data_IF_941734792334
#
_entry.id   IF_941734792334
#
_cell.length_a   1.000
_cell.length_b   1.000
_cell.length_c   1.000
_cell.angle_alpha   90.00
_cell.angle_beta   90.00
_cell.angle_gamma   90.00
#
_symmetry.space_group_name_H-M   'P 1'
#
loop_
_entity.id
_entity.type
_entity.pdbx_description
1 polymer ?
#
# COMPACT_ATOMS: atom_id res chain seq x y z
N UNK A 1 4.04 -7.18 -12.66
CA UNK A 1 2.04 -6.73 -12.09
C UNK A 1 2.60 -5.26 -11.01
N UNK A 2 1.99 -4.56 -11.17
CA UNK A 2 2.38 -3.61 -10.20
C UNK A 2 1.33 -3.84 -9.26
N UNK A 3 1.30 -4.07 -7.82
CA UNK A 3 0.47 -3.91 -6.42
C UNK A 3 0.87 -2.45 -5.87
N UNK A 4 -0.18 -2.16 -4.94
CA UNK A 4 -0.10 -0.77 -4.22
C UNK A 4 -0.31 -1.32 -2.96
N UNK A 5 -0.12 -0.84 -2.02
CA UNK A 5 -0.34 -1.26 -0.72
C UNK A 5 -0.35 0.06 0.25
N UNK A 6 -1.16 0.60 1.03
CA UNK A 6 -1.64 1.50 1.81
C UNK A 6 -0.97 0.42 3.41
N UNK A 7 -0.34 1.37 3.98
CA UNK A 7 0.25 0.93 5.02
C UNK A 7 -0.57 1.98 6.58
N UNK A 8 -0.93 1.69 7.55
CA UNK A 8 -1.26 2.61 8.44
C UNK A 8 -0.23 3.00 9.81
N UNK A 9 0.41 3.94 9.48
CA UNK A 9 1.49 4.18 10.25
C UNK A 9 2.41 3.18 10.86
N UNK A 10 3.55 2.92 9.74
CA UNK A 10 4.48 2.36 9.86
C UNK A 10 5.43 2.67 10.61
N UNK A 11 6.40 2.03 11.35
CA UNK A 11 7.80 2.31 12.05
C UNK A 11 8.43 3.96 11.11
N UNK A 12 8.70 3.60 10.00
CA UNK A 12 9.68 4.19 9.36
C UNK A 12 9.18 5.42 9.06
N UNK A 13 7.57 5.23 8.89
CA UNK A 13 6.57 6.83 8.74
C UNK A 13 5.43 6.61 9.61
N UNK A 14 5.87 7.26 11.42
CA UNK A 14 4.68 6.73 11.87
C UNK A 14 3.85 7.86 11.82
N UNK A 15 3.62 9.27 10.72
CA UNK A 15 2.70 10.62 11.64
C UNK A 15 1.40 10.33 10.13
N UNK A 16 1.03 9.08 9.79
CA UNK A 16 -0.21 8.97 8.93
C UNK A 16 -0.09 7.91 7.98
N UNK A 17 -1.13 7.80 7.17
CA UNK A 17 -1.14 6.22 6.16
C UNK A 17 0.40 6.67 4.82
N UNK A 18 0.97 5.56 4.45
CA UNK A 18 1.96 5.80 3.71
C UNK A 18 1.35 4.62 2.38
N UNK A 19 1.40 5.07 1.23
CA UNK A 19 1.07 4.30 -0.30
C UNK A 19 2.45 4.31 -0.58
N UNK A 20 2.45 2.59 -0.94
CA UNK A 20 4.04 2.39 -1.79
C UNK A 20 3.92 1.32 -2.53
N UNK A 21 4.27 1.70 -3.72
CA UNK A 21 3.93 0.50 -5.07
C UNK A 21 4.90 -0.51 -4.65
N UNK A 22 4.70 -1.75 -5.69
CA UNK A 22 5.69 -3.15 -5.57
C UNK A 22 5.13 -3.71 -6.99
N UNK A 23 6.72 -3.89 -7.55
CA UNK A 23 6.93 -4.49 -8.89
C UNK A 23 6.92 -6.22 -8.26
N UNK A 24 5.78 -6.75 -8.72
CA UNK A 24 5.74 -8.35 -9.06
C UNK A 24 5.90 -8.53 -10.19
N UNK A 25 6.85 -9.60 -10.04
CA UNK A 25 7.52 -10.40 -11.68
C UNK A 25 8.01 -11.76 -11.42
N UNK A 26 7.31 -12.70 -12.09
CA UNK A 26 8.10 -13.70 -11.68
C UNK A 26 8.52 -14.80 -10.55
N UNK A 27 7.25 -14.45 -9.55
CA UNK A 27 7.17 -14.90 -8.19
C UNK A 27 8.06 -14.06 -7.08
N UNK A 28 8.81 -12.91 -7.57
CA UNK A 28 9.64 -11.76 -6.77
C UNK A 28 8.87 -10.48 -6.91
N UNK A 29 8.83 -9.99 -5.24
CA UNK A 29 8.64 -8.34 -5.12
C UNK A 29 10.27 -7.33 -5.17
N UNK A 30 10.32 -6.52 -5.69
CA UNK A 30 10.72 -5.72 -5.42
C UNK A 30 10.31 -4.37 -4.87
N UNK A 31 10.53 -3.47 -4.47
CA UNK A 31 9.83 -1.96 -3.92
C UNK A 31 10.03 -1.26 -4.94
N UNK A 32 8.46 -0.29 -5.24
CA UNK A 32 8.35 0.42 -6.41
C UNK A 32 8.95 1.82 -5.19
N UNK A 33 7.71 2.75 -5.82
CA UNK A 33 7.72 4.30 -5.65
C UNK A 33 7.05 4.38 -4.21
N UNK A 34 7.13 5.44 -3.76
CA UNK A 34 6.10 5.75 -2.23
C UNK A 34 5.20 6.96 -3.39
N UNK A 35 4.18 6.72 -3.39
CA UNK A 35 2.97 7.71 -4.00
C UNK A 35 2.34 8.71 -3.22
N UNK A 36 2.62 8.30 -1.68
CA UNK A 36 2.31 9.43 -0.97
C UNK A 36 2.89 8.69 0.45
N UNK A 37 3.12 9.73 2.09
CA UNK A 37 3.25 9.38 3.38
C UNK A 37 2.62 10.49 4.18
N UNK A 38 2.28 9.86 5.68
CA UNK A 38 1.90 10.79 6.32
C UNK A 38 0.52 11.42 5.93
N UNK A 39 -0.59 10.73 5.30
CA UNK A 39 -1.80 11.52 4.88
C UNK A 39 -2.54 11.11 6.28
N UNK A 40 -3.50 11.98 5.92
CA UNK A 40 -4.37 11.97 7.46
C UNK A 40 -5.43 10.92 7.38
N UNK A 41 -6.26 10.43 6.47
CA UNK A 41 -6.97 8.99 6.42
C UNK A 41 -6.62 7.86 5.31
N UNK A 42 -7.43 6.92 5.37
CA UNK A 42 -7.49 6.08 4.89
C UNK A 42 -8.11 6.35 3.02
N UNK A 43 -9.15 7.13 3.24
CA UNK A 43 -9.26 8.00 2.27
C UNK A 43 -8.41 8.38 1.28
N UNK A 44 -7.79 9.74 1.66
CA UNK A 44 -6.55 10.34 0.98
C UNK A 44 -5.54 9.55 0.91
N UNK A 45 -5.49 8.26 1.29
CA UNK A 45 -5.12 7.16 0.45
C UNK A 45 -5.00 6.37 -0.48
N UNK A 46 -6.29 6.12 -0.84
CA UNK A 46 -6.90 5.65 -1.61
C UNK A 46 -7.23 6.81 -2.66
N UNK A 47 -6.86 7.88 -2.69
CA UNK A 47 -7.14 9.00 -3.80
C UNK A 47 -5.91 9.07 -4.70
N UNK A 48 -4.69 8.19 -3.91
CA UNK A 48 -3.71 7.85 -4.59
C UNK A 48 -3.31 6.63 -5.37
N UNK A 49 -4.12 5.91 -5.38
CA UNK A 49 -4.01 4.61 -5.94
C UNK A 49 -4.91 4.78 -7.46
N UNK A 50 -3.78 3.73 -8.51
CA UNK A 50 -4.40 4.42 -9.91
C UNK A 50 -5.31 3.66 -10.10
N UNK A 51 -6.41 4.35 -11.42
CA UNK A 51 -7.89 3.93 -11.57
C UNK A 51 -7.46 2.36 -12.19
N UNK A 52 -8.39 1.76 -11.82
CA UNK A 52 -8.09 0.27 -12.37
C UNK A 52 -7.56 -0.49 -11.72
N UNK A 53 -7.56 -0.27 -10.61
CA UNK A 53 -6.98 -1.28 -9.76
C UNK A 53 -8.06 -2.08 -8.63
N UNK A 54 -7.78 -3.29 -8.04
CA UNK A 54 -8.73 -3.53 -7.69
C UNK A 54 -8.34 -4.07 -6.18
N UNK A 55 -9.11 -3.83 -5.04
CA UNK A 55 -8.60 -4.14 -3.65
C UNK A 55 -8.72 -5.40 -3.61
N UNK A 56 -7.99 -5.85 -3.01
CA UNK A 56 -7.73 -7.57 -2.29
C UNK A 56 -7.98 -7.91 -1.07
N UNK A 57 -8.92 -9.03 -0.71
CA UNK A 57 -8.68 -9.01 1.02
C UNK A 57 -7.30 -9.26 1.26
N UNK A 58 -7.57 -8.78 2.99
CA UNK A 58 -6.00 -9.37 3.67
C UNK A 58 -5.94 -10.50 4.00
N UNK A 59 -4.83 -11.14 3.88
CA UNK A 59 -4.35 -12.53 4.66
C UNK A 59 -4.51 -12.33 5.83
N UNK A 60 -4.57 -13.39 7.06
CA UNK A 60 -4.77 -13.48 8.06
C UNK A 60 -3.23 -13.27 8.88
N UNK A 61 -2.21 -13.20 7.76
CA UNK A 61 -0.43 -13.26 8.26
C UNK A 61 0.33 -11.87 7.89
N UNK A 62 -0.85 -11.21 6.91
CA UNK A 62 -0.30 -9.31 6.70
C UNK A 62 -0.05 -8.97 8.13
N UNK A 63 0.74 -8.26 7.56
CA UNK A 63 1.71 -7.03 9.27
C UNK A 63 0.40 -6.08 9.55
N UNK A 64 0.27 -6.29 10.55
CA UNK A 64 -0.95 -5.48 11.50
C UNK A 64 -0.95 -4.04 10.92
N UNK A 65 0.26 -3.58 10.45
CA UNK A 65 0.23 -2.37 9.70
C UNK A 65 -0.23 -1.94 8.21
N UNK A 66 0.17 -3.18 7.52
CA UNK A 66 -0.74 -2.96 5.87
C UNK A 66 -2.38 -3.33 6.83
N UNK A 67 -2.97 -2.32 5.95
CA UNK A 67 -4.43 -1.94 5.90
C UNK A 67 -5.22 -2.18 4.79
N UNK A 68 -4.64 -2.43 3.73
CA UNK A 68 -4.73 -2.60 2.15
C UNK A 68 -4.26 -2.59 1.05
N UNK A 69 -4.43 -3.75 0.11
CA UNK A 69 -3.99 -4.29 -0.67
C UNK A 69 -4.42 -4.12 -2.16
N UNK A 70 -4.17 -3.79 -3.29
CA UNK A 70 -4.42 -3.31 -4.52
C UNK A 70 -3.60 -3.78 -5.33
N UNK A 71 -4.09 -4.57 -6.70
CA UNK A 71 -3.23 -5.13 -7.97
C UNK A 71 -3.87 -4.62 -8.93
#
# INVERSE_FOLDING_TARGET
MIQVVIYNRPSDYPDGYLVKTYIVERGNIAPGKILGHSLPSLEAARELVPDGMWRIERLPGDDPVIVEVWV
#
